data_IF_716023971811
#
_entry.id   IF_716023971811
#
_cell.length_a   1.000
_cell.length_b   1.000
_cell.length_c   1.000
_cell.angle_alpha   90.00
_cell.angle_beta   90.00
_cell.angle_gamma   90.00
#
_symmetry.space_group_name_H-M   'P 1'
#
loop_
_entity.id
_entity.type
_entity.pdbx_description
1 polymer ?
#
# COMPACT_ATOMS: atom_id res chain seq x y z
N UNK A 1 3.59 6.29 -22.54
CA UNK A 1 2.95 5.40 -21.71
C UNK A 1 4.42 5.21 -20.64
N UNK A 2 4.08 6.18 -19.24
CA UNK A 2 4.63 6.22 -17.92
C UNK A 2 5.39 4.88 -17.50
N UNK A 3 6.79 4.46 -17.56
CA UNK A 3 7.16 3.47 -17.36
C UNK A 3 6.37 3.00 -15.99
N UNK A 4 5.90 1.84 -15.80
CA UNK A 4 5.60 1.11 -14.44
C UNK A 4 6.70 0.80 -13.88
N UNK A 5 6.54 1.67 -12.31
CA UNK A 5 7.73 1.35 -11.84
C UNK A 5 7.07 0.01 -10.71
N UNK A 6 7.83 -1.15 -11.29
CA UNK A 6 7.69 -2.28 -10.07
C UNK A 6 8.82 -2.45 -9.02
N UNK A 7 8.92 -1.34 -8.34
CA UNK A 7 9.63 -1.44 -7.40
C UNK A 7 8.75 -0.23 -5.92
N UNK A 8 7.18 -0.30 -6.88
CA UNK A 8 6.31 1.04 -5.60
C UNK A 8 5.86 -0.08 -4.71
N UNK A 9 5.46 -1.71 -4.88
CA UNK A 9 5.02 -2.95 -3.47
C UNK A 9 5.90 -3.00 -2.91
N UNK A 10 7.34 -3.35 -3.23
CA UNK A 10 9.01 -3.19 -2.21
C UNK A 10 8.83 -2.48 -1.34
N UNK A 11 8.85 -0.81 -1.50
CA UNK A 11 8.76 0.30 -0.90
C UNK A 11 7.41 0.63 -0.01
N UNK A 12 6.62 -0.40 -0.41
CA UNK A 12 5.12 -0.20 0.77
C UNK A 12 5.47 -0.96 1.63
N UNK A 13 5.54 -2.02 1.15
CA UNK A 13 6.13 -2.71 2.46
C UNK A 13 7.09 -2.94 3.35
N UNK A 14 8.03 -1.83 2.60
CA UNK A 14 9.17 -1.51 3.74
C UNK A 14 8.73 -0.06 4.46
N UNK A 15 7.76 0.50 4.00
CA UNK A 15 7.03 1.87 5.01
C UNK A 15 6.22 1.02 5.73
N UNK A 16 5.04 0.19 5.62
CA UNK A 16 4.67 -0.41 6.30
C UNK A 16 5.38 -1.07 7.69
N UNK A 17 6.30 -1.66 7.23
CA UNK A 17 7.27 -2.33 8.33
C UNK A 17 8.04 -1.12 9.17
N UNK A 18 8.53 -0.21 8.61
CA UNK A 18 8.95 0.78 8.86
C UNK A 18 7.99 1.65 10.14
N UNK A 19 6.78 1.44 9.66
CA UNK A 19 5.47 2.21 10.56
C UNK A 19 5.67 3.81 9.83
N UNK A 20 5.69 4.38 8.63
CA UNK A 20 5.61 5.56 8.04
C UNK A 20 4.68 5.38 7.26
N UNK A 21 3.84 6.45 8.02
CA UNK A 21 2.44 6.13 7.13
C UNK A 21 2.40 7.02 6.06
N UNK A 22 3.01 8.45 6.06
CA UNK A 22 3.41 9.56 5.43
C UNK A 22 3.63 8.88 3.59
N UNK A 23 4.78 7.92 4.15
CA UNK A 23 5.61 7.45 2.97
C UNK A 23 4.51 6.48 2.41
N UNK A 24 3.93 5.38 3.46
CA UNK A 24 2.83 4.65 2.78
C UNK A 24 1.85 4.94 1.90
N UNK A 25 1.27 5.71 2.61
CA UNK A 25 -0.12 6.67 1.57
C UNK A 25 0.49 7.27 0.17
N UNK A 26 1.26 7.89 0.41
CA UNK A 26 2.05 8.31 -0.79
C UNK A 26 2.61 7.26 -1.96
N UNK A 27 3.01 5.77 -1.76
CA UNK A 27 3.37 5.49 -2.52
C UNK A 27 2.11 4.15 -2.63
N UNK A 28 1.07 4.37 -1.95
CA UNK A 28 -0.49 3.97 -2.52
C UNK A 28 -0.51 4.53 -3.48
N UNK A 29 -0.93 6.26 -3.08
CA UNK A 29 -1.09 6.94 -4.58
C UNK A 29 -0.67 7.18 -5.52
N UNK A 30 0.79 6.46 -5.60
CA UNK A 30 1.04 6.36 -6.47
C UNK A 30 1.01 5.12 -7.92
N UNK A 31 0.91 4.10 -6.50
CA UNK A 31 0.46 2.70 -7.21
C UNK A 31 -1.18 2.67 -7.81
N UNK A 32 -2.09 3.51 -7.03
CA UNK A 32 -3.65 3.72 -7.70
C UNK A 32 -3.26 4.52 -8.84
N UNK A 33 -2.66 5.69 -8.99
CA UNK A 33 -2.17 6.44 -10.09
C UNK A 33 -1.86 5.48 -11.76
N UNK A 34 -0.45 4.57 -11.10
CA UNK A 34 -0.47 3.89 -12.03
C UNK A 34 -1.21 2.47 -12.38
N UNK A 35 -1.62 2.03 -11.45
CA UNK A 35 -3.00 1.31 -11.91
C UNK A 35 -4.19 1.61 -12.53
N UNK A 36 -4.28 3.24 -12.54
CA UNK A 36 -5.33 3.73 -12.96
C UNK A 36 -6.62 3.21 -12.28
N UNK A 37 -6.14 2.99 -10.95
CA UNK A 37 -7.72 3.01 -10.06
C UNK A 37 -7.85 4.42 -8.83
N UNK A 38 -8.62 4.15 -8.11
CA UNK A 38 -8.88 4.35 -6.76
C UNK A 38 -7.96 4.41 -6.10
N UNK A 39 -7.49 5.25 -4.71
CA UNK A 39 -7.15 4.55 -3.57
C UNK A 39 -7.40 3.64 -2.43
N UNK A 40 -8.78 4.18 -2.77
CA UNK A 40 -9.66 2.60 -1.59
C UNK A 40 -9.60 1.53 -2.33
N UNK A 41 -9.62 1.42 -4.20
CA UNK A 41 -9.40 -0.17 -4.88
C UNK A 41 -7.80 -0.46 -4.68
N UNK A 42 -6.93 0.11 -4.44
CA UNK A 42 -5.56 0.01 -4.68
C UNK A 42 -5.38 -0.40 -3.28
N UNK A 43 -5.95 -0.06 -1.89
CA UNK A 43 -5.95 -0.36 -0.84
C UNK A 43 -6.62 -1.85 -0.74
N UNK A 44 -7.70 -2.12 -1.24
CA UNK A 44 -8.33 -3.17 -0.90
C UNK A 44 -7.62 -4.26 -1.53
N UNK A 45 -6.98 -3.74 -2.56
CA UNK A 45 -6.33 -5.06 -3.43
C UNK A 45 -4.89 -5.53 -2.31
N UNK A 46 -4.32 -4.22 -2.10
CA UNK A 46 -3.28 -4.56 -0.77
C UNK A 46 -3.67 -5.09 0.19
N UNK A 47 -4.34 -5.37 0.28
CA UNK A 47 -4.85 -6.33 1.99
C UNK A 47 -5.05 -7.49 1.58
N UNK A 48 -5.77 -7.95 0.14
CA UNK A 48 -5.81 -8.88 -0.41
C UNK A 48 -4.63 -9.83 -0.58
N UNK A 49 -3.37 -8.54 -1.32
CA UNK A 49 -2.69 -9.39 -2.16
C UNK A 49 -1.36 -9.76 -0.77
N UNK A 50 -1.75 -9.07 0.72
CA UNK A 50 -1.10 -8.89 2.01
C UNK A 50 -1.86 -10.17 2.48
N UNK A 51 -2.21 -10.91 2.11
CA UNK A 51 -3.17 -12.34 2.79
C UNK A 51 -2.28 -13.15 2.71
N UNK A 52 -1.78 -13.34 1.12
CA UNK A 52 -0.37 -14.46 1.18
C UNK A 52 1.04 -14.36 1.67
N UNK A 53 1.22 -12.93 2.23
CA UNK A 53 2.51 -12.83 2.73
C UNK A 53 2.36 -13.42 4.30
N UNK A 54 4.04 -13.99 4.52
CA UNK A 54 4.44 -14.23 6.11
C UNK A 54 3.62 -12.92 7.28
N UNK A 55 3.39 -13.71 8.21
CA UNK A 55 2.95 -12.65 9.54
C UNK A 55 3.80 -11.29 9.46
N UNK A 56 5.18 -11.50 9.44
CA UNK A 56 6.14 -10.26 9.62
C UNK A 56 5.71 -9.43 8.68
N UNK A 57 5.47 -9.37 7.40
CA UNK A 57 4.60 -8.44 6.20
C UNK A 57 3.40 -8.03 6.98
N UNK A 58 2.31 -8.84 6.75
CA UNK A 58 0.76 -8.87 6.85
C UNK A 58 0.34 -8.09 7.86
N UNK A 59 0.71 -8.37 8.97
CA UNK A 59 0.74 -7.62 10.10
C UNK A 59 0.58 -6.05 10.21
N UNK A 60 1.89 -5.33 9.83
CA UNK A 60 2.30 -4.27 9.47
C UNK A 60 1.39 -3.69 8.51
N UNK A 61 1.45 -4.22 7.19
CA UNK A 61 0.27 -3.80 6.38
C UNK A 61 -0.80 -3.44 6.70
N UNK A 62 -1.45 -4.74 7.13
CA UNK A 62 -3.10 -4.70 7.80
C UNK A 62 -3.31 -3.78 8.29
N UNK A 63 -2.38 -3.44 9.68
CA UNK A 63 -2.41 -1.82 10.66
C UNK A 63 -2.30 -1.08 9.69
N UNK A 64 -1.21 -0.76 9.08
CA UNK A 64 -1.28 0.41 7.92
C UNK A 64 -2.42 0.95 6.74
N UNK A 65 -3.01 -0.22 6.42
CA UNK A 65 -4.34 -0.27 5.17
C UNK A 65 -5.42 -0.07 6.05
N UNK A 66 -5.61 -0.36 7.73
CA UNK A 66 -6.66 -0.05 8.40
C UNK A 66 -6.41 2.10 8.85
N UNK A 67 -4.79 2.42 8.84
CA UNK A 67 -4.52 3.91 9.17
C UNK A 67 -4.75 4.46 8.40
N UNK A 68 -4.17 4.12 6.91
CA UNK A 68 -4.75 4.91 5.40
C UNK A 68 -5.56 5.58 4.87
N UNK A 69 -6.97 4.10 5.25
CA UNK A 69 -8.53 4.69 5.26
C UNK A 69 -8.86 5.74 5.79
N UNK A 70 -8.39 5.95 7.26
CA UNK A 70 -8.70 7.06 7.67
C UNK A 70 -8.84 8.40 7.59
N UNK A 71 -7.45 8.61 6.67
CA UNK A 71 -7.24 10.00 5.80
C UNK A 71 -8.42 9.36 4.53
N UNK A 72 -9.01 8.61 3.98
CA UNK A 72 -10.32 8.62 2.91
C UNK A 72 -11.42 9.39 3.51
N UNK A 73 -11.92 9.74 5.36
CA UNK A 73 -12.76 10.36 5.85
C UNK A 73 -12.44 11.87 5.89
#
# INVERSE_FOLDING_TARGET
MDKVDLSLPSKFMDACVAKDSIKALRLAVLMAKQHNRTLKAELDILEVDASILSSEYRLPIHIMIKELRNYEA
#
